data_IF_840570548126
#
_entry.id   IF_840570548126
#
_cell.length_a   1.000
_cell.length_b   1.000
_cell.length_c   1.000
_cell.angle_alpha   90.00
_cell.angle_beta   90.00
_cell.angle_gamma   90.00
#
_symmetry.space_group_name_H-M   'P 1'
#
loop_
_entity.id
_entity.type
_entity.pdbx_description
1 polymer ?
#
# COMPACT_ATOMS: atom_id res chain seq x y z
N UNK A 1 -17.34 18.78 -3.00
CA UNK A 1 -16.21 19.42 -2.50
C UNK A 1 -15.44 18.75 -2.57
N UNK A 2 -14.05 18.85 -2.21
CA UNK A 2 -12.37 18.21 -2.55
C UNK A 2 -11.71 19.17 -1.46
N UNK A 3 -10.75 18.16 -0.58
CA UNK A 3 -9.88 19.30 0.02
C UNK A 3 -8.59 19.27 -0.44
N UNK A 4 -7.85 19.89 -0.47
CA UNK A 4 -6.39 19.84 -1.04
C UNK A 4 -5.82 19.34 0.54
N UNK A 5 -4.77 18.37 0.42
CA UNK A 5 -4.20 17.53 1.61
C UNK A 5 -2.44 17.46 1.33
N UNK A 6 -1.70 17.81 1.97
CA UNK A 6 -0.24 17.58 2.07
C UNK A 6 0.24 15.94 2.95
N UNK A 7 1.10 15.21 2.52
CA UNK A 7 2.01 14.60 3.55
C UNK A 7 2.85 15.36 4.59
N UNK A 8 3.27 14.93 5.30
CA UNK A 8 4.46 15.58 6.20
C UNK A 8 5.29 14.71 6.25
N UNK A 9 6.05 15.24 4.74
CA UNK A 9 7.47 14.46 4.90
C UNK A 9 8.76 14.45 5.49
N UNK A 10 9.02 15.87 6.50
CA UNK A 10 10.11 15.56 7.38
C UNK A 10 9.81 14.77 8.36
N UNK A 11 8.57 14.61 8.61
CA UNK A 11 8.44 13.61 9.58
C UNK A 11 9.14 12.03 9.67
N UNK A 12 9.02 12.06 8.47
CA UNK A 12 9.46 10.94 7.72
C UNK A 12 11.19 10.79 7.36
N UNK A 13 12.13 10.15 7.87
CA UNK A 13 13.62 10.24 7.55
C UNK A 13 14.08 9.42 6.36
N UNK A 14 13.26 9.88 5.17
CA UNK A 14 13.26 9.35 3.77
C UNK A 14 14.46 10.96 3.02
N UNK A 15 14.87 10.53 2.21
CA UNK A 15 15.66 11.75 1.47
C UNK A 15 15.13 12.69 0.60
N UNK A 16 13.68 12.06 0.20
CA UNK A 16 12.59 13.29 -0.27
C UNK A 16 12.34 14.36 1.20
N UNK A 17 12.51 15.53 0.55
CA UNK A 17 11.68 16.55 1.35
C UNK A 17 10.75 16.87 0.63
N UNK A 18 10.00 16.85 -0.64
CA UNK A 18 8.75 17.16 -1.74
C UNK A 18 7.93 17.05 -1.00
N UNK A 19 6.93 17.27 -0.13
CA UNK A 19 5.94 16.70 0.30
C UNK A 19 5.13 16.36 -1.12
N UNK A 20 3.61 15.03 -0.94
CA UNK A 20 3.03 14.69 -1.73
C UNK A 20 1.77 15.11 -1.47
N UNK A 21 0.97 15.84 -2.56
CA UNK A 21 -0.32 16.63 -2.25
C UNK A 21 -1.25 16.18 -2.84
N UNK A 22 -2.53 15.59 -2.80
CA UNK A 22 -3.43 15.31 -3.25
C UNK A 22 -4.64 15.52 -2.68
N UNK A 23 -5.83 15.77 -3.73
CA UNK A 23 -7.12 16.63 -3.29
C UNK A 23 -8.42 14.75 -2.96
N UNK A 24 -8.96 14.98 -1.72
CA UNK A 24 -9.60 14.41 -1.05
C UNK A 24 -10.80 14.17 -1.22
N UNK A 25 -11.97 13.74 -1.28
CA UNK A 25 -13.21 14.20 -1.34
C UNK A 25 -13.74 14.08 -0.34
N UNK A 26 -14.66 15.10 -0.05
CA UNK A 26 -15.46 14.87 1.24
C UNK A 26 -16.75 14.32 0.96
N UNK A 27 -16.98 13.56 1.97
CA UNK A 27 -18.61 12.90 1.85
C UNK A 27 -19.55 12.87 2.86
N UNK A 28 -21.22 13.01 2.58
CA UNK A 28 -21.39 12.91 3.79
C UNK A 28 -22.08 14.78 3.97
N UNK A 29 -23.61 15.08 4.44
CA UNK A 29 -24.14 15.78 5.01
C UNK A 29 -24.11 17.42 3.35
N UNK A 30 -24.69 18.22 3.84
CA UNK A 30 -25.08 19.54 2.80
C UNK A 30 -23.28 19.44 2.40
N UNK A 31 -23.68 20.90 0.47
CA UNK A 31 -22.64 21.47 0.50
C UNK A 31 -22.01 22.42 1.50
N UNK A 32 -23.05 22.84 2.16
CA UNK A 32 -22.69 24.40 3.43
C UNK A 32 -21.96 23.55 4.28
N UNK A 33 -22.60 22.52 4.48
CA UNK A 33 -21.93 21.56 5.77
C UNK A 33 -20.11 21.40 5.46
N UNK A 34 -20.02 20.59 4.32
CA UNK A 34 -18.36 20.44 3.44
C UNK A 34 -17.98 21.43 3.51
N UNK A 35 -18.24 22.86 3.12
CA UNK A 35 -17.37 23.74 2.80
C UNK A 35 -16.91 24.39 4.38
N UNK A 36 -17.74 24.57 5.50
CA UNK A 36 -17.93 25.05 6.92
C UNK A 36 -16.85 23.80 7.57
N UNK A 37 -16.99 22.59 7.25
CA UNK A 37 -16.32 21.96 7.82
C UNK A 37 -14.53 21.93 7.46
N UNK A 38 -14.45 22.23 5.82
CA UNK A 38 -13.27 22.33 5.51
C UNK A 38 -12.95 23.71 5.93
N UNK A 39 -13.50 24.91 5.50
CA UNK A 39 -12.65 26.22 6.42
C UNK A 39 -11.95 25.82 7.84
N UNK A 40 -13.27 24.88 8.55
CA UNK A 40 -12.36 24.87 10.06
C UNK A 40 -11.10 24.20 9.89
N UNK A 41 -11.38 23.04 9.15
CA UNK A 41 -9.90 22.16 9.09
C UNK A 41 -8.98 22.80 7.99
N UNK A 42 -8.89 24.05 7.43
CA UNK A 42 -7.92 24.55 7.03
C UNK A 42 -6.84 24.66 7.63
N UNK A 43 -5.27 24.54 7.10
CA UNK A 43 -4.22 24.59 8.58
C UNK A 43 -3.80 23.87 9.46
N UNK A 44 -4.98 22.77 9.85
CA UNK A 44 -4.67 21.77 10.80
C UNK A 44 -4.67 20.72 9.99
N UNK A 45 -3.39 19.41 11.00
CA UNK A 45 -3.54 18.29 10.27
C UNK A 45 -4.78 17.26 10.89
N UNK A 46 -4.99 16.18 9.72
CA UNK A 46 -5.76 15.28 10.10
C UNK A 46 -5.11 14.27 10.42
N UNK A 47 -5.27 13.02 11.24
CA UNK A 47 -4.75 11.87 11.46
C UNK A 47 -5.70 10.90 10.78
N UNK A 48 -4.57 9.73 10.47
CA UNK A 48 -5.27 8.56 10.03
C UNK A 48 -6.28 7.97 10.58
N UNK A 49 -6.31 8.06 12.20
CA UNK A 49 -7.73 7.63 13.29
C UNK A 49 -8.62 8.10 12.75
N UNK A 50 -9.19 9.75 12.11
CA UNK A 50 -10.59 9.93 11.64
C UNK A 50 -10.62 9.71 10.91
N UNK A 51 -9.49 9.47 9.63
CA UNK A 51 -10.47 8.80 8.55
C UNK A 51 -10.65 7.47 8.32
N UNK A 52 -9.98 6.37 8.38
CA UNK A 52 -10.01 4.72 8.62
C UNK A 52 -10.35 4.66 9.96
N UNK A 53 -11.23 3.41 9.99
CA UNK A 53 -11.48 2.91 11.34
C UNK A 53 -10.74 1.19 11.14
N UNK A 54 -10.06 0.78 12.84
CA UNK A 54 -9.99 -0.57 12.91
C UNK A 54 -10.66 -1.26 12.05
N UNK A 55 -10.51 -2.90 11.99
CA UNK A 55 -11.05 -3.89 11.49
C UNK A 55 -11.94 -3.26 10.07
N UNK A 56 -11.40 -2.09 9.51
CA UNK A 56 -12.40 -1.67 7.92
C UNK A 56 -11.66 -2.29 6.61
N UNK A 57 -12.01 -2.66 5.58
CA UNK A 57 -12.38 -2.68 4.47
C UNK A 57 -11.64 -1.45 3.58
N UNK A 58 -10.25 -1.27 3.09
CA UNK A 58 -10.12 -0.27 2.35
C UNK A 58 -9.35 -0.57 1.32
N UNK A 59 -9.40 -0.04 0.42
CA UNK A 59 -8.42 -0.02 -1.28
C UNK A 59 -7.14 0.64 -0.72
N UNK A 60 -5.64 0.11 -2.03
CA UNK A 60 -4.77 0.37 -1.74
C UNK A 60 -4.90 0.46 -3.11
N UNK A 61 -3.94 2.08 -3.58
CA UNK A 61 -3.93 2.40 -4.93
C UNK A 61 -2.40 2.86 -4.92
N UNK A 62 -1.69 2.37 -6.18
CA UNK A 62 -0.36 3.04 -6.07
C UNK A 62 0.12 2.14 -7.61
N UNK A 63 1.77 2.11 -7.57
CA UNK A 63 2.37 1.96 -8.48
C UNK A 63 3.21 0.73 -8.41
N UNK A 64 3.35 -0.21 -8.95
CA UNK A 64 3.76 -1.34 -8.84
C UNK A 64 5.52 -1.37 -8.82
N UNK A 65 5.96 -2.46 -8.32
CA UNK A 65 7.58 -2.52 -8.33
C UNK A 65 8.01 -2.92 -10.00
N UNK A 66 8.11 -1.62 -10.48
CA UNK A 66 9.28 -1.81 -11.43
C UNK A 66 10.50 -2.94 -12.13
N UNK A 67 10.06 -4.00 -12.70
CA UNK A 67 10.98 -4.60 -13.07
C UNK A 67 11.58 -4.24 -14.42
N UNK A 68 11.74 -3.60 -15.30
CA UNK A 68 12.21 -2.86 -16.53
C UNK A 68 11.56 -3.84 -17.69
N UNK A 69 12.28 -4.03 -19.15
CA UNK A 69 11.97 -4.34 -19.92
C UNK A 69 12.23 -5.88 -19.46
N UNK A 70 11.24 -6.84 -19.92
CA UNK A 70 11.22 -7.98 -19.98
C UNK A 70 10.73 -8.85 -21.00
N UNK A 71 11.32 -10.18 -21.45
CA UNK A 71 11.17 -11.20 -22.25
C UNK A 71 9.59 -11.68 -22.06
N UNK A 72 8.73 -12.20 -23.05
CA UNK A 72 7.64 -12.76 -23.31
C UNK A 72 7.24 -13.46 -21.94
N UNK A 73 8.54 -14.97 -21.57
CA UNK A 73 8.24 -15.42 -20.58
C UNK A 73 8.24 -15.23 -19.22
N UNK A 74 8.63 -14.06 -18.89
CA UNK A 74 8.73 -13.66 -17.43
C UNK A 74 7.73 -12.32 -17.76
N UNK A 75 6.99 -11.62 -18.77
CA UNK A 75 6.53 -10.68 -18.68
C UNK A 75 4.49 -11.38 -18.51
N UNK A 76 4.55 -12.56 -19.31
CA UNK A 76 3.50 -12.94 -19.74
C UNK A 76 2.99 -14.30 -19.46
N UNK A 77 4.08 -14.88 -18.44
CA UNK A 77 4.18 -16.30 -17.98
C UNK A 77 3.59 -17.52 -18.94
N UNK A 78 4.57 -17.38 -20.50
CA UNK A 78 4.20 -18.29 -21.49
C UNK A 78 4.99 -19.32 -21.34
N UNK A 79 4.55 -20.62 -21.61
CA UNK A 79 5.68 -21.70 -21.64
C UNK A 79 6.89 -21.79 -22.54
N UNK A 80 8.07 -22.22 -21.56
CA UNK A 80 9.13 -22.15 -22.39
C UNK A 80 9.30 -23.09 -23.72
N UNK A 81 9.99 -22.90 -24.72
CA UNK A 81 10.17 -23.62 -25.41
C UNK A 81 11.14 -24.50 -25.31
N UNK A 82 11.49 -25.97 -26.03
CA UNK A 82 12.30 -27.25 -25.46
C UNK A 82 13.96 -26.41 -25.66
N UNK A 83 14.80 -27.07 -25.34
CA UNK A 83 16.17 -27.01 -24.94
C UNK A 83 16.74 -26.35 -26.11
N UNK A 84 16.50 -27.51 -26.99
CA UNK A 84 17.09 -27.59 -28.92
C UNK A 84 16.10 -26.97 -29.74
N UNK A 85 15.69 -25.70 -29.62
CA UNK A 85 14.90 -24.76 -30.02
C UNK A 85 16.22 -23.95 -30.28
N UNK A 86 16.52 -24.06 -31.69
CA UNK A 86 17.21 -22.72 -32.59
C UNK A 86 17.06 -21.16 -32.66
N UNK A 87 17.70 -20.59 -32.28
CA UNK A 87 17.31 -18.49 -31.93
C UNK A 87 16.74 -18.66 -30.30
N UNK A 88 16.98 -19.36 -29.49
CA UNK A 88 16.57 -19.33 -28.00
C UNK A 88 15.29 -19.84 -27.76
N UNK A 89 15.04 -20.10 -26.60
CA UNK A 89 13.81 -21.02 -26.04
C UNK A 89 12.89 -20.08 -25.23
N UNK A 90 12.95 -18.61 -24.84
CA UNK A 90 12.31 -17.97 -24.22
C UNK A 90 11.14 -16.78 -24.78
N UNK A 91 10.81 -17.50 -25.68
CA UNK A 91 9.83 -16.97 -27.25
C UNK A 91 8.26 -17.43 -27.23
N UNK A 92 7.53 -16.35 -27.75
CA UNK A 92 6.27 -17.22 -28.28
C UNK A 92 6.74 -17.78 -29.85
N UNK A 93 6.78 -19.02 -29.73
CA UNK A 93 7.02 -19.81 -31.22
C UNK A 93 6.11 -18.92 -32.29
N UNK A 94 4.74 -18.80 -32.66
CA UNK A 94 4.02 -18.72 -33.77
C UNK A 94 3.31 -17.05 -32.96
N UNK A 95 2.96 -15.83 -33.64
CA UNK A 95 3.07 -14.48 -33.11
C UNK A 95 1.52 -14.44 -34.08
N UNK A 96 1.22 -15.26 -34.92
CA UNK A 96 -0.01 -15.14 -35.55
C UNK A 96 -0.39 -15.47 -36.49
N UNK A 97 -1.05 -16.57 -37.45
CA UNK A 97 -1.99 -16.51 -38.62
C UNK A 97 -1.59 -15.63 -39.97
N UNK A 98 -1.81 -16.03 -41.01
CA UNK A 98 -1.07 -15.43 -42.15
C UNK A 98 -1.86 -14.48 -42.99
N UNK A 99 -3.48 -14.70 -42.57
CA UNK A 99 -4.59 -13.65 -42.52
C UNK A 99 -5.41 -13.81 -41.18
N UNK A 100 -5.05 -12.48 -40.32
CA UNK A 100 -4.53 -11.33 -41.33
C UNK A 100 -3.14 -10.55 -41.09
N UNK A 101 -3.07 -10.01 -41.76
CA UNK A 101 -1.41 -9.49 -42.39
C UNK A 101 -0.83 -8.59 -41.00
N UNK A 102 -1.23 -8.73 -39.82
CA UNK A 102 -0.81 -7.92 -38.41
C UNK A 102 -0.59 -8.41 -37.59
N UNK A 103 0.58 -8.62 -36.75
CA UNK A 103 0.26 -8.82 -35.36
C UNK A 103 -1.01 -8.56 -34.47
N UNK A 104 -1.87 -9.45 -33.62
CA UNK A 104 -2.67 -8.92 -32.91
C UNK A 104 -1.93 -7.93 -31.55
N UNK A 105 -3.05 -7.15 -31.00
CA UNK A 105 -2.58 -6.42 -29.62
C UNK A 105 -2.64 -7.49 -28.44
N UNK A 106 -3.23 -8.66 -28.65
CA UNK A 106 -3.36 -9.51 -27.63
C UNK A 106 -2.41 -10.40 -27.37
N UNK A 107 -1.44 -10.49 -28.45
CA UNK A 107 -0.58 -11.45 -28.43
C UNK A 107 0.75 -10.76 -27.19
N UNK A 108 1.02 -11.90 -26.40
CA UNK A 108 2.07 -11.52 -26.07
C UNK A 108 3.57 -11.17 -26.60
N UNK A 109 4.31 -10.14 -26.47
CA UNK A 109 5.33 -9.47 -26.72
C UNK A 109 6.06 -9.31 -25.31
N UNK A 110 6.98 -9.10 -25.88
CA UNK A 110 8.19 -7.94 -24.74
C UNK A 110 8.39 -7.22 -24.83
N UNK A 111 8.72 -6.47 -23.64
CA UNK A 111 8.91 -5.14 -23.17
C UNK A 111 8.46 -4.76 -21.75
N UNK A 112 7.95 -3.72 -21.28
CA UNK A 112 7.96 -2.94 -19.66
C UNK A 112 7.08 -4.26 -18.85
N UNK A 113 7.92 -4.40 -17.95
CA UNK A 113 7.30 -5.42 -16.73
C UNK A 113 7.08 -4.36 -15.44
N UNK A 114 6.16 -4.33 -14.68
CA UNK A 114 5.49 -3.77 -13.71
C UNK A 114 5.96 -1.88 -13.89
N UNK A 115 6.06 -1.46 -12.98
CA UNK A 115 5.32 0.15 -12.23
C UNK A 115 4.41 0.78 -13.20
N UNK A 116 3.59 -0.47 -13.55
CA UNK A 116 2.28 -0.08 -13.35
C UNK A 116 1.56 0.64 -12.69
N UNK A 117 -0.46 1.30 -12.40
CA UNK A 117 -0.85 2.22 -11.98
C UNK A 117 -1.49 0.66 -11.46
N UNK A 118 -2.18 0.39 -10.26
CA UNK A 118 -2.84 -0.80 -9.87
C UNK A 118 -3.74 0.07 -8.34
N UNK A 119 -4.88 -0.88 -8.65
CA UNK A 119 -5.92 -0.54 -7.32
C UNK A 119 -5.94 -2.19 -7.12
N UNK A 120 -5.73 -2.81 -5.33
CA UNK A 120 -5.76 -3.55 -5.00
C UNK A 120 -6.97 -3.23 -3.83
N UNK A 121 -8.32 -4.25 -3.96
CA UNK A 121 -9.24 -3.89 -2.97
C UNK A 121 -9.14 -4.97 -1.89
N UNK A 122 -9.69 -4.30 -1.09
CA UNK A 122 -10.10 -5.79 0.03
C UNK A 122 -9.60 -5.98 1.06
N UNK A 123 -8.77 -4.72 1.36
CA UNK A 123 -7.46 -5.00 2.09
C UNK A 123 -8.05 -4.36 4.14
N UNK A 124 -7.91 -5.95 4.72
CA UNK A 124 -8.26 -5.33 6.26
C UNK A 124 -7.44 -4.60 6.76
N UNK A 125 -7.92 -3.37 7.83
CA UNK A 125 -7.38 -2.97 8.86
C UNK A 125 -6.74 -3.52 9.71
N UNK A 126 -5.50 -4.10 10.13
CA UNK A 126 -5.19 -5.09 11.55
C UNK A 126 -5.22 -4.22 12.59
N UNK A 127 -4.92 -3.16 12.67
CA UNK A 127 -4.05 -2.07 13.53
C UNK A 127 -4.41 -0.59 12.58
N UNK A 128 -4.86 -0.03 13.47
CA UNK A 128 -4.37 1.81 13.07
C UNK A 128 -3.47 1.81 14.74
N UNK A 129 -2.23 1.85 14.30
CA UNK A 129 -1.21 2.25 15.64
C UNK A 129 -0.54 3.72 16.01
N UNK A 130 -1.16 3.89 16.65
CA UNK A 130 -0.32 5.60 17.32
C UNK A 130 1.25 5.78 17.06
N UNK A 131 1.64 6.51 16.67
CA UNK A 131 3.28 6.78 16.67
C UNK A 131 3.75 7.24 17.96
N UNK A 132 5.02 6.93 18.06
CA UNK A 132 5.77 7.47 19.64
C UNK A 132 5.17 8.53 19.82
N UNK A 133 5.11 8.90 21.26
CA UNK A 133 4.39 9.72 21.59
C UNK A 133 4.47 10.18 23.21
N UNK A 134 4.27 11.38 23.39
CA UNK A 134 4.84 11.24 25.61
C UNK A 134 3.54 11.51 25.74
N UNK A 135 3.12 10.68 27.12
CA UNK A 135 2.27 10.84 28.19
C UNK A 135 2.59 11.10 28.92
N UNK A 136 2.28 12.09 29.91
CA UNK A 136 2.45 12.56 31.27
C UNK A 136 4.26 12.69 31.44
N UNK A 137 5.10 12.70 30.68
CA UNK A 137 6.23 13.20 30.66
C UNK A 137 7.10 11.41 30.29
N UNK A 138 6.36 10.37 29.98
CA UNK A 138 6.91 9.14 29.57
C UNK A 138 7.09 8.76 28.37
N UNK A 139 7.57 8.43 27.49
CA UNK A 139 7.54 8.31 25.61
C UNK A 139 7.55 6.86 25.89
N UNK A 140 5.74 6.88 25.43
CA UNK A 140 5.09 5.58 24.79
C UNK A 140 5.80 5.21 23.38
N UNK A 141 6.33 4.01 22.95
CA UNK A 141 7.16 3.47 22.16
C UNK A 141 5.99 1.71 21.80
N UNK A 142 5.50 1.51 22.96
CA UNK A 142 4.92 -0.03 22.99
C UNK A 142 3.64 -0.15 21.81
N UNK A 143 3.61 0.59 20.42
CA UNK A 143 2.85 0.38 19.32
C UNK A 143 2.87 -1.15 19.01
N UNK A 144 3.35 -2.00 19.14
CA UNK A 144 3.38 -2.98 18.80
C UNK A 144 3.25 -4.55 20.04
N UNK A 145 3.05 -3.62 21.35
CA UNK A 145 2.27 -4.37 22.42
C UNK A 145 0.64 -4.92 22.27
N UNK A 146 -0.15 -5.88 22.62
CA UNK A 146 -1.41 -6.89 22.47
C UNK A 146 -1.57 -7.37 23.88
N UNK A 147 -3.09 -7.34 24.16
CA UNK A 147 -3.67 -7.53 25.26
C UNK A 147 -3.11 -8.62 25.40
N UNK A 148 -2.60 -10.00 25.31
CA UNK A 148 -1.93 -11.06 24.95
C UNK A 148 -0.68 -10.65 25.61
N UNK A 149 0.16 -10.06 24.77
CA UNK A 149 1.58 -9.74 25.35
C UNK A 149 1.89 -8.09 25.22
N UNK A 150 2.18 -8.68 26.81
CA UNK A 150 2.39 -7.29 27.19
C UNK A 150 3.73 -6.51 27.36
N UNK A 151 4.60 -6.97 26.28
CA UNK A 151 6.22 -6.56 26.04
C UNK A 151 5.89 -4.99 25.93
N UNK A 152 6.69 -4.49 26.25
CA UNK A 152 7.13 -3.01 25.82
C UNK A 152 7.75 -3.06 24.43
N UNK A 153 6.76 -3.24 23.66
CA UNK A 153 7.85 -3.59 21.97
C UNK A 153 7.23 -2.46 20.92
N UNK A 154 8.12 -1.65 20.23
CA UNK A 154 7.47 -1.08 18.96
C UNK A 154 7.24 -1.94 17.89
N UNK A 155 6.33 -1.59 16.29
CA UNK A 155 6.65 -2.38 15.48
C UNK A 155 7.88 -2.00 14.51
N UNK A 156 8.49 -1.55 15.07
CA UNK A 156 9.93 -1.28 14.40
C UNK A 156 10.52 -2.62 14.87
N UNK A 157 10.73 -3.38 13.93
CA UNK A 157 11.80 -5.13 14.48
C UNK A 157 13.01 -4.38 14.44
N UNK A 158 13.86 -5.35 15.44
CA UNK A 158 15.18 -5.30 15.51
C UNK A 158 16.07 -5.15 14.48
N UNK A 159 16.83 -3.87 14.53
CA UNK A 159 17.84 -3.41 13.35
C UNK A 159 17.19 -2.32 12.58
N UNK A 160 15.31 -2.45 12.87
CA UNK A 160 14.66 -1.42 11.78
C UNK A 160 14.36 -2.27 10.52
N UNK A 161 13.41 -1.76 9.66
CA UNK A 161 12.97 -2.13 8.66
C UNK A 161 13.96 -2.42 7.50
N UNK A 162 14.26 -3.41 6.83
CA UNK A 162 15.09 -3.32 6.05
C UNK A 162 15.12 -2.57 4.41
N UNK A 163 16.05 -1.71 4.65
CA UNK A 163 15.59 -0.71 3.37
C UNK A 163 14.73 0.32 3.57
N UNK A 164 14.13 0.43 4.52
CA UNK A 164 13.00 1.74 5.24
C UNK A 164 13.40 3.01 6.15
N UNK A 165 13.79 1.89 7.14
CA UNK A 165 14.35 2.57 8.73
C UNK A 165 13.00 2.28 9.81
N UNK A 166 13.13 3.19 10.76
CA UNK A 166 12.11 3.26 12.01
C UNK A 166 10.63 3.44 11.40
N UNK A 167 9.73 3.18 11.99
CA UNK A 167 8.28 3.47 12.18
C UNK A 167 8.00 4.72 13.42
N UNK A 168 8.22 5.51 13.80
CA UNK A 168 7.91 6.40 15.15
C UNK A 168 7.25 6.92 14.73
N UNK A 169 5.93 7.38 13.52
CA UNK A 169 4.65 7.82 13.31
C UNK A 169 3.89 7.00 13.22
N UNK A 170 2.12 7.59 13.31
CA UNK A 170 0.69 6.55 12.94
C UNK A 170 0.89 5.79 11.69
N UNK A 171 1.03 4.40 12.07
CA UNK A 171 0.70 3.52 11.20
C UNK A 171 -0.54 2.77 10.94
N UNK A 172 -0.66 2.07 9.37
CA UNK A 172 -1.79 1.26 9.42
C UNK A 172 -1.42 0.11 9.51
N UNK A 173 -1.48 -1.52 9.94
CA UNK A 173 -0.88 -2.40 9.51
C UNK A 173 -2.45 -2.88 8.70
N UNK A 174 -1.94 -3.42 7.38
CA UNK A 174 -3.02 -3.96 6.66
C UNK A 174 -2.50 -5.59 6.22
N UNK A 175 -3.81 -6.57 6.08
CA UNK A 175 -4.00 -7.65 5.73
C UNK A 175 -3.04 -8.01 4.75
N UNK A 176 -1.62 -9.14 4.82
CA UNK A 176 -1.32 -9.56 3.25
C UNK A 176 -0.32 -8.52 2.64
N UNK A 177 -0.34 -8.57 1.43
CA UNK A 177 0.94 -7.81 0.73
C UNK A 177 0.35 -6.20 0.35
N UNK A 178 0.83 -5.17 -0.03
CA UNK A 178 0.68 -3.97 -0.69
C UNK A 178 1.20 -4.01 -1.89
N UNK A 179 1.21 -3.27 -2.75
CA UNK A 179 1.38 -2.45 -4.13
C UNK A 179 2.90 -2.15 -4.18
N UNK A 180 3.94 -1.98 -4.99
CA UNK A 180 5.15 -1.38 -4.46
C UNK A 180 5.98 -2.16 -4.60
N UNK A 181 7.07 -0.88 -3.62
CA UNK A 181 8.29 -1.70 -2.82
C UNK A 181 8.56 -0.60 -1.22
N UNK A 182 9.38 -0.82 -0.95
CA UNK A 182 9.60 -0.33 0.15
C UNK A 182 9.94 1.32 0.00
N UNK A 183 9.20 2.43 1.02
CA UNK A 183 9.46 3.70 0.90
C UNK A 183 8.62 4.22 -0.73
N UNK A 184 7.32 3.55 -0.44
CA UNK A 184 6.52 3.93 -1.92
C UNK A 184 5.66 4.30 -1.48
N UNK A 185 4.84 5.91 -1.72
CA UNK A 185 4.01 6.27 -1.37
C UNK A 185 2.87 5.35 -2.26
N UNK A 186 1.59 5.12 -0.92
CA UNK A 186 0.34 4.25 -1.52
C UNK A 186 -0.58 5.26 -0.67
N UNK A 187 -1.54 5.53 -1.70
CA UNK A 187 -2.94 6.35 -1.19
C UNK A 187 -4.40 5.00 -0.76
N UNK A 188 -4.46 5.66 0.55
CA UNK A 188 -5.34 4.56 0.88
C UNK A 188 -7.29 4.85 0.34
N UNK A 189 -7.56 4.47 0.16
CA UNK A 189 -9.25 4.93 -0.19
C UNK A 189 -10.17 4.34 0.49
N UNK A 190 -11.33 4.40 1.34
CA UNK A 190 -12.43 3.95 1.46
C UNK A 190 -13.07 2.91 0.48
N UNK A 191 -13.93 2.02 1.03
CA UNK A 191 -14.17 0.91 -0.10
C UNK A 191 -15.22 1.46 -0.61
N UNK A 192 -15.11 1.48 -1.94
CA UNK A 192 -16.54 1.62 -2.64
C UNK A 192 -17.97 0.53 -2.20
N UNK A 193 -17.66 -0.44 -2.20
CA UNK A 193 -18.14 -1.50 -1.55
C UNK A 193 -18.91 -1.77 -0.69
N UNK A 194 -20.42 -1.86 0.03
CA UNK A 194 -20.55 -2.59 0.65
C UNK A 194 -19.96 -3.88 1.44
N UNK A 195 -19.89 -3.96 2.20
CA UNK A 195 -19.46 -5.40 3.35
C UNK A 195 -20.08 -6.19 3.45
N UNK A 196 -20.97 -7.27 3.26
CA UNK A 196 -21.67 -7.90 4.01
C UNK A 196 -21.08 -9.28 4.59
N UNK A 197 -20.20 -9.96 4.36
CA UNK A 197 -19.64 -11.03 4.62
C UNK A 197 -18.62 -10.89 5.69
N UNK A 198 -19.02 -12.50 6.13
CA UNK A 198 -18.30 -12.14 7.50
C UNK A 198 -17.20 -12.11 7.83
N UNK A 199 -16.13 -12.70 6.65
CA UNK A 199 -14.64 -12.64 6.88
C UNK A 199 -14.35 -10.87 7.05
N UNK A 200 -15.52 -9.79 5.95
CA UNK A 200 -15.12 -8.31 6.07
C UNK A 200 -15.33 -8.04 7.20
N UNK A 201 -16.24 -8.49 8.29
CA UNK A 201 -17.29 -8.19 9.26
C UNK A 201 -16.46 -8.53 10.51
N UNK A 202 -15.60 -9.33 9.92
CA UNK A 202 -14.76 -10.37 11.51
C UNK A 202 -13.77 -9.09 12.46
N UNK A 203 -14.48 -9.23 13.64
CA UNK A 203 -13.28 -8.23 14.37
C UNK A 203 -11.97 -9.06 15.09
N UNK A 204 -10.56 -8.15 14.29
CA UNK A 204 -9.62 -8.15 14.78
C UNK A 204 -8.70 -8.35 15.88
N UNK A 205 -8.80 -9.31 16.97
CA UNK A 205 -7.98 -9.50 18.30
C UNK A 205 -6.21 -9.89 17.98
N UNK A 206 -5.77 -8.93 17.43
CA UNK A 206 -4.07 -9.65 17.33
C UNK A 206 -3.53 -9.90 18.35
N UNK A 207 -3.16 -11.41 18.97
CA UNK A 207 -2.18 -12.20 19.89
C UNK A 207 -0.73 -11.28 20.30
N UNK A 208 -0.29 -11.81 19.49
CA UNK A 208 1.02 -11.19 18.83
C UNK A 208 1.66 -10.98 17.89
N UNK A 209 2.51 -9.81 17.97
CA UNK A 209 3.42 -9.16 16.53
C UNK A 209 4.70 -9.56 16.77
N UNK A 210 5.44 -10.36 15.82
CA UNK A 210 6.67 -10.52 15.52
C UNK A 210 7.73 -9.49 15.41
N UNK A 211 8.81 -9.17 16.23
CA UNK A 211 9.54 -8.23 15.71
C UNK A 211 10.55 -8.16 15.87
N UNK A 212 10.92 -9.39 15.71
CA UNK A 212 12.26 -10.15 14.99
C UNK A 212 13.01 -9.71 13.85
N UNK A 213 14.56 -9.43 14.14
CA UNK A 213 14.91 -9.39 12.34
C UNK A 213 14.86 -9.27 11.47
N UNK A 214 14.64 -8.65 10.92
CA UNK A 214 14.68 -8.90 9.10
C UNK A 214 15.36 -8.95 7.83
N UNK A 215 16.95 -8.46 8.61
CA UNK A 215 17.81 -8.58 8.17
C UNK A 215 18.52 -10.00 8.17
N UNK A 216 17.81 -10.90 7.85
CA UNK A 216 18.31 -12.30 8.15
C UNK A 216 18.66 -12.91 9.57
#
# INVERSE_FOLDING_TARGET
IRVIAHSQIRLIKQRQKKAHIMEIQLNGGSIEDKVKWAREHLEKPIQVSNVFGQDEMIDCVGVTKGKGFKGVTSRWHTKKLPRKTHKGLRKVACIGAWHPSRVSTTVARAGQKGYHHRTEINKKIYRIGAGIHTKDGKVIKNNASTEYDLTDKSITPMGGFPHYGEVNNDFVMIKGCCIGSKKRIITLRKSLLKHTKRSALEQIKLKFIDTSSKMG
#
